data_IF_326178090297
#
_entry.id   IF_326178090297
#
_cell.length_a   1.000
_cell.length_b   1.000
_cell.length_c   1.000
_cell.angle_alpha   90.00
_cell.angle_beta   90.00
_cell.angle_gamma   90.00
#
_symmetry.space_group_name_H-M   'P 1'
#
loop_
_entity.id
_entity.type
_entity.pdbx_description
1 polymer ?
#
# COMPACT_ATOMS: atom_id res chain seq x y z
N UNK A 1 -3.80 -7.09 -15.84
CA UNK A 1 -3.70 -7.61 -14.14
C UNK A 1 -4.85 -8.16 -13.79
N UNK A 2 -6.13 -7.43 -14.24
CA UNK A 2 -7.44 -8.01 -13.73
C UNK A 2 -7.95 -9.34 -14.28
N UNK A 3 -7.75 -9.29 -15.55
CA UNK A 3 -7.69 -10.55 -16.21
C UNK A 3 -7.10 -11.90 -15.73
N UNK A 4 -5.22 -11.53 -14.83
CA UNK A 4 -5.29 -12.76 -14.21
C UNK A 4 -5.32 -13.23 -13.10
N UNK A 5 -5.96 -12.43 -12.22
CA UNK A 5 -6.62 -12.42 -11.01
C UNK A 5 -8.35 -13.08 -11.05
N UNK A 6 -8.65 -12.42 -11.71
CA UNK A 6 -10.31 -13.35 -12.27
C UNK A 6 -9.76 -14.69 -12.77
N UNK A 7 -8.62 -15.38 -13.26
CA UNK A 7 -8.43 -16.56 -13.00
C UNK A 7 -7.98 -17.53 -12.02
N UNK A 8 -7.85 -16.67 -10.40
CA UNK A 8 -7.86 -17.46 -9.78
C UNK A 8 -8.94 -17.29 -8.68
N UNK A 9 -10.28 -16.52 -9.11
CA UNK A 9 -11.29 -15.97 -8.42
C UNK A 9 -11.39 -15.56 -7.57
N UNK A 10 -10.42 -14.47 -7.01
CA UNK A 10 -10.38 -13.50 -6.62
C UNK A 10 -10.57 -11.86 -6.74
N UNK A 11 -11.98 -11.69 -6.18
CA UNK A 11 -13.10 -10.27 -6.63
C UNK A 11 -11.80 -8.80 -6.83
N UNK A 12 -12.31 -8.62 -8.37
CA UNK A 12 -11.01 -7.83 -8.72
C UNK A 12 -11.68 -6.28 -7.77
N UNK A 13 -12.37 -6.20 -6.67
CA UNK A 13 -12.80 -4.51 -6.19
C UNK A 13 -10.89 -4.37 -5.58
N UNK A 14 -9.92 -5.37 -5.47
CA UNK A 14 -8.81 -4.51 -4.75
C UNK A 14 -7.98 -3.26 -5.78
N UNK A 15 -8.56 -3.23 -7.23
CA UNK A 15 -7.79 -2.56 -7.61
C UNK A 15 -8.17 -1.34 -7.77
N UNK A 16 -9.44 -0.97 -7.08
CA UNK A 16 -9.60 0.29 -6.31
C UNK A 16 -8.86 1.45 -5.20
N UNK A 17 -8.19 -0.09 -4.98
CA UNK A 17 -6.97 0.25 -3.28
C UNK A 17 -5.38 0.14 -3.97
N UNK A 18 -5.41 -0.59 -4.91
CA UNK A 18 -4.19 0.16 -5.98
C UNK A 18 -3.17 1.51 -5.77
N UNK A 19 -4.19 2.13 -6.01
CA UNK A 19 -3.70 3.73 -6.32
C UNK A 19 -2.75 4.00 -4.52
N UNK A 20 -3.53 3.93 -3.69
CA UNK A 20 -3.43 4.06 -2.03
C UNK A 20 -2.27 3.21 -1.76
N UNK A 21 -2.09 1.93 -2.54
CA UNK A 21 -0.96 0.51 -2.42
C UNK A 21 0.13 1.15 -2.97
N UNK A 22 -0.04 1.54 -3.98
CA UNK A 22 1.58 2.32 -4.56
C UNK A 22 1.84 3.45 -4.13
N UNK A 23 0.83 4.52 -3.49
CA UNK A 23 1.49 5.66 -3.14
C UNK A 23 2.18 5.86 -2.09
N UNK A 24 1.39 4.54 -1.09
CA UNK A 24 2.11 4.08 0.11
C UNK A 24 3.79 3.91 0.22
N UNK A 25 4.46 3.51 -0.53
CA UNK A 25 5.89 3.18 -0.96
C UNK A 25 6.43 4.57 -0.95
N UNK A 26 5.90 5.04 -1.68
CA UNK A 26 6.26 6.34 -1.99
C UNK A 26 6.29 7.79 -0.99
N UNK A 27 4.92 7.86 -0.37
CA UNK A 27 4.57 9.06 0.71
C UNK A 27 3.14 8.73 1.37
N UNK A 28 3.74 8.68 2.49
CA UNK A 28 2.41 8.30 3.61
C UNK A 28 1.05 9.40 3.59
N UNK A 29 1.64 10.57 3.22
CA UNK A 29 0.21 12.10 3.23
C UNK A 29 -0.08 11.73 1.96
N UNK A 30 0.85 11.61 0.74
CA UNK A 30 -0.35 11.21 -0.79
C UNK A 30 -1.21 9.64 -0.62
N UNK A 31 -0.37 8.68 -0.03
CA UNK A 31 -1.42 7.47 0.22
C UNK A 31 -2.58 8.00 1.58
N UNK A 32 -2.90 9.11 2.21
CA UNK A 32 -3.79 9.34 2.94
C UNK A 32 -4.53 10.01 2.18
N UNK A 33 -4.50 10.82 1.14
CA UNK A 33 -5.15 11.72 -0.02
C UNK A 33 -5.86 10.91 -0.56
N UNK A 34 -5.52 9.66 -1.11
CA UNK A 34 -6.38 8.47 -1.85
C UNK A 34 -6.81 7.73 -1.49
N UNK A 35 -6.53 7.50 0.23
CA UNK A 35 -7.17 6.75 1.00
C UNK A 35 -8.93 7.05 1.52
N UNK A 36 -8.91 8.47 1.48
CA UNK A 36 -10.15 9.63 1.31
C UNK A 36 -10.91 9.49 0.35
N UNK A 37 -9.77 9.66 -0.86
CA UNK A 37 -10.40 10.18 -2.28
C UNK A 37 -11.64 8.30 -2.53
N UNK A 38 -10.64 7.37 -2.33
CA UNK A 38 -11.84 5.95 -2.27
C UNK A 38 -13.01 5.97 -1.30
N UNK A 39 -12.85 6.37 -0.12
CA UNK A 39 -13.75 6.35 0.87
C UNK A 39 -15.02 7.36 0.18
N UNK A 40 -14.66 8.47 -0.36
CA UNK A 40 -15.95 9.43 -0.79
C UNK A 40 -16.09 8.48 -2.07
N UNK A 41 -15.62 7.76 -2.94
CA UNK A 41 -15.71 7.49 -4.08
C UNK A 41 -16.85 6.05 -3.50
N UNK A 42 -16.41 5.16 -3.42
CA UNK A 42 -17.08 3.66 -3.03
C UNK A 42 -17.74 4.10 -1.94
N UNK A 43 -17.82 5.06 -0.44
CA UNK A 43 -18.09 4.65 0.86
C UNK A 43 -17.35 4.29 1.76
N UNK A 44 -17.19 4.54 2.73
CA UNK A 44 -16.13 3.87 3.94
C UNK A 44 -17.02 3.36 4.18
N UNK A 45 -17.91 1.85 4.31
CA UNK A 45 -17.61 1.02 4.36
C UNK A 45 -17.35 0.00 3.17
N UNK A 46 -16.95 0.32 1.83
CA UNK A 46 -17.23 -0.30 1.11
C UNK A 46 -15.74 -1.14 1.71
N UNK A 47 -15.59 -2.28 0.64
CA UNK A 47 -14.40 -3.30 0.51
C UNK A 47 -13.03 -2.49 -0.14
N UNK A 48 -13.31 -1.54 -0.87
CA UNK A 48 -12.05 -0.74 -1.17
C UNK A 48 -11.55 0.45 -0.15
N UNK A 49 -12.91 1.06 0.81
CA UNK A 49 -12.42 1.83 1.60
C UNK A 49 -11.52 1.39 3.03
N UNK A 50 -12.16 0.03 3.07
CA UNK A 50 -11.49 -0.90 4.00
C UNK A 50 -10.25 -1.49 4.11
N UNK A 51 -9.66 -1.68 2.49
CA UNK A 51 -8.82 -2.12 2.53
C UNK A 51 -7.75 -1.18 2.20
N UNK A 52 -8.43 0.07 1.40
CA UNK A 52 -7.41 1.25 1.40
C UNK A 52 -6.80 1.55 3.00
N UNK A 53 -7.34 0.88 4.25
CA UNK A 53 -6.98 1.72 5.71
C UNK A 53 -5.93 0.64 5.70
N UNK A 54 -6.42 -0.56 5.66
CA UNK A 54 -5.01 -1.51 5.42
C UNK A 54 -3.90 -1.39 5.01
N UNK A 55 -4.08 -1.27 3.96
CA UNK A 55 -2.90 -0.74 3.43
C UNK A 55 -2.21 0.15 3.52
N UNK A 56 -2.73 1.10 4.09
CA UNK A 56 -2.07 2.37 4.65
C UNK A 56 -1.72 2.19 6.30
N UNK A 57 -1.84 1.51 6.95
CA UNK A 57 -1.88 0.79 8.09
C UNK A 57 -0.68 -0.08 8.08
N UNK A 58 -0.18 -1.17 7.06
CA UNK A 58 0.68 -2.08 7.19
C UNK A 58 1.99 -1.99 6.87
N UNK A 59 2.60 -0.86 6.28
CA UNK A 59 4.09 -0.34 6.48
C UNK A 59 4.13 1.04 6.69
N UNK A 60 5.69 1.20 7.33
CA UNK A 60 6.20 2.78 6.65
C UNK A 60 7.02 3.03 5.28
N UNK A 61 6.58 4.20 5.29
CA UNK A 61 7.09 4.47 3.59
C UNK A 61 8.68 4.54 3.69
N UNK A 62 8.92 3.73 2.54
CA UNK A 62 10.88 3.02 1.96
C UNK A 62 11.17 4.48 2.00
N UNK A 63 10.91 5.63 1.04
CA UNK A 63 11.39 6.93 0.66
C UNK A 63 11.30 7.45 1.86
N UNK A 64 10.54 7.82 2.77
CA UNK A 64 10.57 8.71 3.85
C UNK A 64 11.79 8.21 4.45
N UNK A 65 11.89 7.10 5.17
CA UNK A 65 12.68 6.47 5.53
C UNK A 65 14.10 6.43 5.46
N UNK A 66 14.24 6.47 3.77
CA UNK A 66 14.97 6.67 3.19
C UNK A 66 15.76 8.31 3.63
N UNK A 67 14.85 9.14 2.77
CA UNK A 67 14.88 10.76 2.55
C UNK A 67 15.81 11.33 5.00
N UNK A 68 14.46 10.46 5.75
CA UNK A 68 14.68 11.20 6.94
C UNK A 68 15.26 10.56 7.87
N UNK A 69 15.34 9.35 7.96
CA UNK A 69 16.17 8.37 8.86
C UNK A 69 17.41 8.44 8.17
N UNK A 70 18.39 7.90 6.97
CA UNK A 70 19.25 8.10 6.75
C UNK A 70 20.13 9.39 6.45
N UNK A 71 19.14 10.05 6.03
CA UNK A 71 19.30 11.75 6.23
C UNK A 71 19.90 12.35 7.66
N UNK A 72 18.78 11.59 8.78
CA UNK A 72 19.57 12.36 9.89
C UNK A 72 21.17 12.14 10.40
N UNK A 73 20.86 10.48 10.61
CA UNK A 73 22.52 9.17 10.52
C UNK A 73 23.70 9.25 9.93
N UNK A 74 23.70 10.41 8.70
CA UNK A 74 24.34 10.61 7.17
C UNK A 74 24.83 9.55 6.97
N UNK A 75 23.52 8.32 6.47
CA UNK A 75 24.14 7.37 5.92
C UNK A 75 24.03 7.03 4.17
N UNK A 76 25.54 7.26 3.37
CA UNK A 76 25.73 7.68 2.27
C UNK A 76 25.32 6.32 1.67
N UNK A 77 25.57 5.53 1.91
CA UNK A 77 25.02 4.18 1.17
C UNK A 77 23.75 3.62 1.12
N UNK A 78 23.12 4.07 -0.04
CA UNK A 78 21.65 3.72 0.24
C UNK A 78 20.94 3.14 -0.71
N UNK A 79 21.93 2.53 -1.89
CA UNK A 79 21.69 1.79 -2.68
C UNK A 79 20.86 0.11 -2.16
N UNK A 80 21.53 -0.47 -1.81
CA UNK A 80 20.75 -2.05 -1.37
C UNK A 80 19.72 -1.82 -0.01
N UNK A 81 19.25 -0.64 0.80
CA UNK A 81 18.40 -0.24 1.36
C UNK A 81 17.18 0.00 0.34
N UNK A 82 17.11 0.74 -0.57
CA UNK A 82 16.00 1.03 -1.17
C UNK A 82 15.58 -0.21 -1.82
N UNK A 83 16.45 -1.11 -2.44
CA UNK A 83 15.55 -2.50 -2.96
C UNK A 83 15.04 -3.43 -1.93
N UNK A 84 15.93 -3.37 -0.49
CA UNK A 84 15.02 -4.14 0.51
C UNK A 84 13.68 -3.56 1.15
N UNK A 85 13.51 -2.32 1.42
CA UNK A 85 12.57 -1.27 1.18
C UNK A 85 11.31 -1.57 0.93
N UNK A 86 11.49 -1.74 -0.65
CA UNK A 86 10.80 -1.71 -2.06
C UNK A 86 10.31 -3.23 -2.18
N UNK A 87 11.12 -4.48 -1.74
CA UNK A 87 10.66 -5.65 -1.55
C UNK A 87 9.83 -5.75 -0.26
N UNK A 88 10.14 -5.21 1.11
CA UNK A 88 9.00 -5.36 2.01
C UNK A 88 8.08 -4.84 1.64
N UNK A 89 7.68 -3.64 1.41
CA UNK A 89 6.52 -2.99 1.05
C UNK A 89 5.89 -3.77 -0.13
N UNK A 90 6.53 -4.41 -0.90
CA UNK A 90 6.03 -5.11 -1.80
C UNK A 90 4.78 -6.16 -1.27
N UNK A 91 5.62 -6.89 -0.16
CA UNK A 91 4.98 -7.98 0.79
C UNK A 91 4.23 -7.36 1.51
N UNK A 92 4.48 -5.93 1.87
CA UNK A 92 3.50 -5.50 2.69
C UNK A 92 1.90 -5.36 2.01
N UNK A 93 1.90 -4.85 0.57
CA UNK A 93 0.81 -4.71 0.07
C UNK A 93 0.32 -6.34 -0.48
N UNK A 94 0.86 -6.98 -0.84
CA UNK A 94 0.63 -8.26 -0.92
C UNK A 94 -0.59 -9.09 0.66
N UNK A 95 0.40 -9.03 1.46
CA UNK A 95 -0.30 -9.13 3.25
C UNK A 95 -1.47 -8.65 3.46
N UNK A 96 -1.50 -6.86 3.33
CA UNK A 96 -2.54 -6.02 3.15
C UNK A 96 -4.09 -6.86 2.71
N UNK A 97 -3.38 -6.97 1.39
CA UNK A 97 -4.56 -7.68 -0.22
C UNK A 97 -5.21 -9.00 0.56
N UNK A 98 -4.53 -9.76 1.15
CA UNK A 98 -4.42 -11.35 1.90
C UNK A 98 -5.73 -10.95 2.98
N UNK A 99 -5.09 -9.97 4.16
CA UNK A 99 -5.98 -9.68 5.55
C UNK A 99 -7.34 -9.17 4.67
N UNK A 100 -7.21 -8.11 4.16
CA UNK A 100 -8.60 -7.29 3.47
C UNK A 100 -9.85 -8.66 2.74
N UNK A 101 -9.04 -9.38 2.46
CA UNK A 101 -10.15 -10.59 1.80
C UNK A 101 -10.80 -11.58 3.08
N UNK A 102 -9.72 -12.00 4.06
CA UNK A 102 -9.84 -12.78 5.07
C UNK A 102 -10.77 -12.32 5.63
N UNK A 103 -10.81 -11.08 6.66
CA UNK A 103 -11.46 -10.26 7.75
C UNK A 103 -12.60 -9.63 7.07
N UNK A 104 -12.78 -8.66 5.50
CA UNK A 104 -13.97 -8.17 5.18
C UNK A 104 -14.59 -8.46 3.85
N UNK A 105 -13.84 -9.92 3.59
CA UNK A 105 -15.25 -10.34 2.09
C UNK A 105 -16.20 -10.97 2.88
#
# INVERSE_FOLDING_TARGET
IGYVVGLFGVDTSFVGALPTALMKSLSGSGANGLMIDTMKQYGADSFVGRMSCVVRGASDTTFYILAVYFGSVGITKTRNAVTCGLIADFSGIIAAIIISYLFFF
#
